data_IF_772096858459
#
_entry.id   IF_772096858459
#
_cell.length_a   1.000
_cell.length_b   1.000
_cell.length_c   1.000
_cell.angle_alpha   90.00
_cell.angle_beta   90.00
_cell.angle_gamma   90.00
#
_symmetry.space_group_name_H-M   'P 1'
#
loop_
_entity.id
_entity.type
_entity.pdbx_description
1 polymer ?
#
# COMPACT_ATOMS: atom_id res chain seq x y z
N UNK A 1 2.64 -0.71 9.66
CA UNK A 1 2.45 0.53 8.61
C UNK A 1 3.29 -0.21 7.52
N UNK A 2 2.83 0.31 6.29
CA UNK A 2 3.59 0.01 4.73
C UNK A 2 4.02 1.05 3.87
N UNK A 3 5.19 1.02 3.59
CA UNK A 3 5.31 2.43 2.85
C UNK A 3 5.92 1.66 0.99
N UNK A 4 5.05 2.22 0.01
CA UNK A 4 5.07 1.30 -1.33
C UNK A 4 6.15 2.62 -2.12
N UNK A 5 7.02 1.89 -2.30
CA UNK A 5 8.41 2.43 -3.30
C UNK A 5 8.30 2.73 -4.43
N UNK A 6 6.47 3.44 -4.87
CA UNK A 6 5.85 3.70 -6.09
C UNK A 6 5.32 5.29 -5.76
N UNK A 7 5.63 5.98 -6.32
CA UNK A 7 4.92 7.46 -6.27
C UNK A 7 3.77 7.14 -6.90
N UNK A 8 2.40 7.68 -6.24
CA UNK A 8 1.00 7.74 -6.66
C UNK A 8 0.67 8.90 -6.39
N UNK A 9 0.06 9.56 -7.92
CA UNK A 9 -0.25 11.09 -7.30
C UNK A 9 -1.61 11.56 -6.96
N UNK A 10 -2.03 10.42 -5.76
CA UNK A 10 -3.13 10.51 -5.22
C UNK A 10 -3.02 9.46 -4.07
N UNK A 11 -3.70 9.73 -2.70
CA UNK A 11 -4.23 8.80 -1.65
C UNK A 11 -4.98 7.58 -2.23
N UNK A 12 -4.69 5.82 -1.52
CA UNK A 12 -4.99 4.89 -1.38
C UNK A 12 -6.39 4.70 -0.76
N UNK A 13 -6.93 5.32 0.01
CA UNK A 13 -7.55 5.35 0.76
C UNK A 13 -8.58 4.59 0.73
N UNK A 14 -9.32 3.66 1.25
CA UNK A 14 -10.45 2.71 0.88
C UNK A 14 -10.34 1.66 -0.24
N UNK A 15 -9.14 1.40 -0.95
CA UNK A 15 -8.65 0.68 -1.86
C UNK A 15 -8.02 -0.70 -0.41
N UNK A 16 -8.16 -1.83 -1.01
CA UNK A 16 -7.57 -3.10 -0.54
C UNK A 16 -5.77 -3.55 -0.73
N UNK A 17 -5.25 -3.28 0.36
CA UNK A 17 -3.39 -3.57 -0.23
C UNK A 17 -3.21 -4.69 -0.22
N UNK A 18 -3.28 -5.48 -0.69
CA UNK A 18 -2.57 -6.71 -0.71
C UNK A 18 -0.75 -7.07 -0.25
N UNK A 19 -0.54 -7.46 0.56
CA UNK A 19 1.19 -7.74 0.92
C UNK A 19 1.70 -9.03 0.89
N UNK A 20 2.71 -9.32 0.63
CA UNK A 20 3.42 -10.17 1.09
C UNK A 20 4.52 -9.66 1.41
N UNK A 21 5.30 -10.48 2.87
CA UNK A 21 6.18 -10.25 3.31
C UNK A 21 7.27 -11.23 3.23
N UNK A 22 8.52 -10.92 2.29
CA UNK A 22 9.49 -11.83 1.98
C UNK A 22 10.60 -12.13 2.93
N UNK A 23 11.06 -11.13 3.65
CA UNK A 23 12.05 -11.27 4.74
C UNK A 23 12.32 -9.80 5.84
N UNK A 24 12.94 -10.15 6.66
CA UNK A 24 12.92 -9.74 7.95
C UNK A 24 14.29 -8.68 7.55
N UNK A 25 14.57 -7.25 7.97
CA UNK A 25 15.47 -6.45 7.71
C UNK A 25 16.20 -5.95 8.88
N UNK A 26 15.40 -5.78 10.02
CA UNK A 26 16.28 -5.20 11.24
C UNK A 26 14.64 -5.40 12.50
N UNK A 27 15.07 -5.00 13.80
CA UNK A 27 14.28 -4.89 14.56
C UNK A 27 14.01 -3.53 14.92
N UNK A 28 13.36 -3.01 15.75
CA UNK A 28 12.71 -1.43 15.96
C UNK A 28 13.84 -0.97 16.81
N UNK A 29 13.92 0.36 16.54
CA UNK A 29 15.09 0.84 16.80
C UNK A 29 14.66 2.42 17.66
N UNK A 30 15.47 2.76 18.65
CA UNK A 30 15.33 3.80 18.90
C UNK A 30 16.19 5.14 18.48
N UNK A 31 16.34 5.92 18.23
CA UNK A 31 17.33 7.28 17.30
C UNK A 31 17.45 8.23 18.18
N UNK A 32 18.56 8.96 18.31
CA UNK A 32 18.89 9.87 19.27
C UNK A 32 18.15 11.20 18.58
N UNK A 33 17.80 11.26 17.01
CA UNK A 33 17.62 12.22 16.27
C UNK A 33 16.70 12.12 15.22
N UNK A 34 15.88 12.99 14.34
CA UNK A 34 15.20 12.91 13.40
C UNK A 34 16.33 12.45 12.63
N UNK A 35 17.20 12.86 11.91
CA UNK A 35 18.15 12.69 10.88
C UNK A 35 18.77 11.28 10.93
N UNK A 36 18.92 10.64 12.27
CA UNK A 36 19.07 9.25 12.69
C UNK A 36 18.00 8.22 11.89
N UNK A 37 16.96 9.27 12.01
CA UNK A 37 15.69 8.04 11.90
C UNK A 37 15.52 8.65 10.28
N UNK A 38 15.64 9.27 9.67
CA UNK A 38 15.52 9.44 8.42
C UNK A 38 16.62 8.43 7.38
N UNK A 39 18.26 8.76 7.85
CA UNK A 39 18.79 7.96 7.41
C UNK A 39 18.21 5.94 7.57
N UNK A 40 18.17 5.91 8.47
CA UNK A 40 17.88 4.56 8.87
C UNK A 40 16.80 3.80 7.81
N UNK A 41 15.78 4.81 7.49
CA UNK A 41 14.87 4.30 6.74
C UNK A 41 15.18 4.28 5.47
N UNK A 42 15.95 5.26 5.15
CA UNK A 42 16.48 5.61 3.63
C UNK A 42 17.76 3.96 3.13
N UNK A 43 17.87 3.36 4.19
CA UNK A 43 18.96 2.49 4.53
C UNK A 43 18.11 1.13 4.53
N UNK A 44 16.91 1.55 5.06
CA UNK A 44 15.74 -0.08 4.85
C UNK A 44 15.30 -0.51 3.38
N UNK A 45 15.03 1.23 2.58
CA UNK A 45 14.64 1.02 1.50
C UNK A 45 15.65 0.32 0.44
N UNK A 46 17.34 0.52 0.55
CA UNK A 46 17.71 0.42 -0.40
C UNK A 46 18.41 -0.92 0.38
N UNK A 47 18.26 -1.21 1.37
CA UNK A 47 18.42 -3.06 1.64
C UNK A 47 17.00 -3.87 1.48
N UNK A 48 16.20 -3.16 1.19
CA UNK A 48 14.99 -4.19 0.82
C UNK A 48 14.90 -4.12 -0.62
N UNK A 49 15.41 -2.94 -1.26
CA UNK A 49 15.99 -3.11 -2.72
C UNK A 49 16.60 -4.63 -3.23
N UNK A 50 17.93 -4.47 -2.73
CA UNK A 50 18.52 -5.37 -3.06
C UNK A 50 18.08 -6.87 -2.53
N UNK A 51 17.59 -7.35 -1.48
CA UNK A 51 16.96 -8.21 -1.09
C UNK A 51 15.99 -8.60 -2.13
N UNK A 52 15.03 -7.82 -2.84
CA UNK A 52 14.27 -8.52 -3.70
C UNK A 52 15.17 -8.66 -5.06
N UNK A 53 16.16 -8.05 -5.73
CA UNK A 53 16.75 -8.24 -6.48
C UNK A 53 17.57 -9.20 -6.75
N UNK A 54 18.46 -9.70 -5.70
CA UNK A 54 19.42 -10.67 -5.68
C UNK A 54 18.87 -11.88 -5.18
N UNK A 55 17.37 -12.47 -4.74
CA UNK A 55 17.02 -13.28 -4.74
C UNK A 55 15.84 -13.73 -5.50
N UNK A 56 16.28 -14.77 -6.47
CA UNK A 56 15.31 -15.19 -7.58
C UNK A 56 14.39 -15.44 -7.21
N UNK A 57 14.15 -16.74 -5.98
CA UNK A 57 13.03 -17.04 -5.50
C UNK A 57 11.88 -15.90 -5.11
N UNK A 58 12.36 -14.80 -4.30
CA UNK A 58 11.53 -14.04 -4.05
C UNK A 58 10.83 -13.04 -4.78
N UNK A 59 11.79 -12.78 -5.59
CA UNK A 59 11.28 -11.94 -7.28
C UNK A 59 10.32 -12.34 -7.85
N UNK A 60 10.29 -13.63 -7.94
CA UNK A 60 9.16 -14.47 -9.04
C UNK A 60 8.03 -14.32 -7.61
N UNK A 61 7.78 -13.77 -6.57
CA UNK A 61 6.63 -13.52 -5.26
C UNK A 61 5.22 -12.28 -6.05
N UNK A 62 6.10 -11.22 -6.89
CA UNK A 62 5.51 -10.77 -7.85
C UNK A 62 4.56 -10.95 -8.42
N UNK A 63 4.58 -12.35 -9.19
CA UNK A 63 3.72 -13.12 -9.86
C UNK A 63 3.04 -13.87 -9.42
N UNK A 64 2.86 -14.04 -8.13
CA UNK A 64 1.91 -15.19 -7.47
C UNK A 64 0.48 -14.51 -8.04
N UNK A 65 -0.16 -16.09 -7.49
CA UNK A 65 -1.65 -16.21 -8.26
C UNK A 65 -2.25 -15.34 -6.64
N UNK A 66 -1.48 -14.78 -5.15
CA UNK A 66 -1.91 -14.46 -4.40
C UNK A 66 -2.24 -12.89 -4.74
N UNK A 67 -1.61 -12.20 -5.86
CA UNK A 67 -1.69 -11.19 -6.29
C UNK A 67 -2.63 -10.99 -8.10
N UNK A 68 -2.84 -11.96 -8.45
CA UNK A 68 -3.51 -12.66 -9.55
C UNK A 68 -5.38 -12.23 -9.76
N UNK A 69 -6.13 -12.85 -8.38
CA UNK A 69 -6.99 -12.87 -7.93
C UNK A 69 -7.57 -11.37 -8.14
N UNK A 70 -9.01 -11.10 -9.35
CA UNK A 70 -9.08 -10.18 -9.70
C UNK A 70 -11.16 -10.26 -9.16
N UNK A 71 -11.36 -9.30 -8.55
CA UNK A 71 -12.61 -8.71 -8.09
C UNK A 71 -14.02 -9.82 -8.39
N UNK A 72 -14.34 -10.67 -7.54
CA UNK A 72 -15.26 -10.75 -7.15
C UNK A 72 -16.39 -9.70 -5.96
N UNK A 73 -17.21 -9.01 -5.34
CA UNK A 73 -17.40 -8.35 -4.42
C UNK A 73 -17.25 -7.03 -4.69
N UNK A 74 -17.66 -5.94 -5.87
CA UNK A 74 -17.89 -4.83 -5.17
C UNK A 74 -19.21 -4.17 -5.37
N UNK A 75 -19.88 -4.92 -6.05
CA UNK A 75 -20.94 -3.74 -6.56
C UNK A 75 -22.23 -4.00 -6.33
N UNK A 76 -22.58 -4.65 -4.60
CA UNK A 76 -23.46 -4.90 -3.85
C UNK A 76 -23.36 -3.20 -2.86
N UNK A 77 -22.60 -2.91 -2.86
CA UNK A 77 -22.49 -1.80 -1.22
C UNK A 77 -22.32 -0.13 -1.84
N UNK A 78 -22.29 0.16 -3.33
CA UNK A 78 -22.87 1.51 -3.71
C UNK A 78 -24.12 2.09 -3.81
N UNK A 79 -24.87 1.08 -3.87
CA UNK A 79 -26.92 1.49 -4.42
C UNK A 79 -27.38 1.79 -2.60
N UNK A 80 -26.97 2.46 -2.16
CA UNK A 80 -27.51 2.88 -0.86
C UNK A 80 -27.33 4.56 -0.52
N UNK A 81 -28.28 5.75 -0.85
CA UNK A 81 -28.50 6.40 -0.03
C UNK A 81 -27.74 7.78 -0.04
N UNK A 82 -27.99 8.65 -0.86
CA UNK A 82 -27.90 10.35 -0.66
C UNK A 82 -29.25 10.60 -1.93
N UNK A 83 -30.28 10.80 -1.57
CA UNK A 83 -31.48 11.55 -2.30
C UNK A 83 -31.80 12.73 -1.56
N UNK A 84 -30.90 13.84 -1.29
CA UNK A 84 -31.12 15.10 -0.87
C UNK A 84 -32.40 15.89 -1.88
N UNK A 85 -33.51 15.87 -1.92
CA UNK A 85 -34.07 16.88 -2.72
C UNK A 85 -33.98 18.13 -2.76
N UNK A 86 -33.83 19.01 -4.03
CA UNK A 86 -33.71 20.60 -3.91
C UNK A 86 -34.70 21.15 -4.98
N UNK A 87 -35.21 21.79 -4.24
CA UNK A 87 -36.23 22.94 -4.07
C UNK A 87 -36.63 23.05 -5.57
N UNK A 88 -37.67 23.55 -6.50
CA UNK A 88 -38.09 24.53 -7.16
C UNK A 88 -39.04 25.15 -6.20
N UNK A 89 -39.35 26.44 -6.56
CA UNK A 89 -40.04 27.60 -6.80
C UNK A 89 -40.66 27.64 -7.96
N UNK A 90 -41.68 27.99 -8.38
CA UNK A 90 -41.74 28.93 -9.48
C UNK A 90 -43.49 28.79 -9.88
N UNK A 91 -43.83 29.99 -9.95
CA UNK A 91 -45.21 30.79 -10.04
C UNK A 91 -46.26 29.60 -9.65
#
# INVERSE_FOLDING_TARGET
>A
ETHILHKYDGDLYGHLLKVCIVGYLRPERNFESLDDLISAIQRDIEDAKKLLDNDEEKCQLQHSKFFQANHIENEKSASTHFKGENIKNGS
#
